data_IF_179683558060
#
_entry.id   IF_179683558060
#
_cell.length_a   1.000
_cell.length_b   1.000
_cell.length_c   1.000
_cell.angle_alpha   90.00
_cell.angle_beta   90.00
_cell.angle_gamma   90.00
#
_symmetry.space_group_name_H-M   'P 1'
#
loop_
_entity.id
_entity.type
_entity.pdbx_description
1 polymer ?
#
# COMPACT_ATOMS: atom_id res chain seq x y z
N UNK A 1 10.76 -9.20 -2.82
CA UNK A 1 11.68 -8.30 -3.41
C UNK A 1 12.04 -7.04 -3.02
N UNK A 2 12.64 -6.06 -2.96
CA UNK A 2 12.76 -5.02 -2.05
C UNK A 2 12.94 -3.85 -2.82
N UNK A 3 12.26 -2.28 -2.37
CA UNK A 3 11.84 -1.28 -2.92
C UNK A 3 12.96 -0.67 -1.91
N UNK A 4 13.77 -0.04 -2.81
CA UNK A 4 14.97 1.10 -2.23
C UNK A 4 15.08 2.53 -2.67
N UNK A 5 14.22 3.47 -1.99
CA UNK A 5 14.13 4.66 -2.49
C UNK A 5 14.55 6.01 -1.15
N UNK A 6 15.35 7.26 -2.02
CA UNK A 6 15.48 8.19 -1.76
C UNK A 6 17.39 7.90 -1.23
N UNK A 7 17.95 6.86 -1.88
CA UNK A 7 19.47 7.01 -2.19
C UNK A 7 20.24 7.28 -2.91
N UNK A 8 21.31 8.04 -3.51
CA UNK A 8 22.00 8.40 -4.41
C UNK A 8 22.33 7.42 -5.11
N UNK A 9 23.35 6.17 -4.77
CA UNK A 9 23.78 5.08 -6.06
C UNK A 9 23.17 3.42 -4.71
N UNK A 10 22.56 2.45 -5.93
CA UNK A 10 22.52 1.27 -5.41
C UNK A 10 23.51 0.61 -4.99
N UNK A 11 23.12 -0.25 -3.79
CA UNK A 11 24.21 -0.85 -3.07
C UNK A 11 24.38 -2.23 -4.08
N UNK A 12 25.71 -3.56 -4.00
CA UNK A 12 25.71 -4.40 -5.08
C UNK A 12 24.44 -5.43 -4.04
N UNK A 13 23.63 -6.23 -5.64
CA UNK A 13 22.52 -7.01 -4.99
C UNK A 13 23.25 -8.23 -4.67
N UNK A 14 24.54 -8.33 -4.94
CA UNK A 14 25.04 -9.76 -4.28
C UNK A 14 25.40 -9.95 -2.67
N UNK A 15 24.91 -8.98 -1.82
CA UNK A 15 24.84 -8.76 -0.47
C UNK A 15 23.93 -9.48 0.28
N UNK A 16 23.41 -10.40 0.94
CA UNK A 16 22.47 -10.80 2.07
C UNK A 16 21.73 -9.67 1.85
N UNK A 17 20.52 -10.32 2.16
CA UNK A 17 18.93 -9.18 2.15
C UNK A 17 19.05 -8.47 3.32
N UNK A 18 19.24 -9.19 4.76
CA UNK A 18 19.55 -8.31 5.85
C UNK A 18 20.42 -6.99 6.04
N UNK A 19 21.16 -7.36 5.18
CA UNK A 19 22.96 -5.89 4.96
C UNK A 19 22.45 -5.27 4.03
N UNK A 20 21.62 -5.40 3.15
CA UNK A 20 21.12 -4.94 1.65
C UNK A 20 19.78 -3.71 2.20
N UNK A 21 19.23 -4.51 2.96
CA UNK A 21 18.27 -3.06 3.81
C UNK A 21 18.92 -2.43 4.79
N UNK A 22 19.34 -3.15 5.53
CA UNK A 22 20.05 -2.19 6.39
C UNK A 22 20.81 -1.14 5.65
N UNK A 23 21.83 -1.35 4.94
CA UNK A 23 22.62 -0.53 3.96
C UNK A 23 21.82 0.82 3.73
N UNK A 24 20.57 0.61 3.03
CA UNK A 24 18.99 1.10 2.60
C UNK A 24 18.76 2.51 3.45
N UNK A 25 18.59 1.65 4.57
CA UNK A 25 18.36 2.45 6.06
C UNK A 25 19.46 3.56 6.83
N UNK A 26 20.88 3.00 6.40
CA UNK A 26 22.14 3.58 7.01
C UNK A 26 22.25 4.68 6.28
N UNK A 27 22.07 4.90 4.54
CA UNK A 27 21.88 5.87 3.64
C UNK A 27 21.12 6.72 3.78
N UNK A 28 19.91 6.62 4.80
CA UNK A 28 18.89 7.74 4.83
C UNK A 28 18.15 7.50 3.71
N UNK A 29 17.93 6.38 3.15
CA UNK A 29 16.84 5.85 2.52
C UNK A 29 15.38 5.25 3.20
N UNK A 30 14.37 5.05 2.03
CA UNK A 30 13.05 4.10 2.91
C UNK A 30 13.43 3.12 2.07
N UNK A 31 13.25 2.09 2.81
CA UNK A 31 12.50 0.66 1.63
C UNK A 31 11.36 -0.28 1.88
N UNK A 32 10.49 -0.94 1.33
CA UNK A 32 9.71 -1.37 1.16
C UNK A 32 9.52 -3.10 0.79
N UNK A 33 9.47 -3.89 1.51
CA UNK A 33 9.02 -5.63 1.28
C UNK A 33 8.38 -5.30 0.00
N UNK A 34 8.65 -5.52 -1.27
CA UNK A 34 7.94 -5.68 -2.48
C UNK A 34 7.28 -7.48 -2.63
N UNK A 35 6.28 -7.09 -2.56
CA UNK A 35 5.13 -8.11 -3.11
C UNK A 35 5.57 -9.73 -2.30
N UNK A 36 5.74 -9.67 -0.48
CA UNK A 36 5.91 -10.02 -0.09
C UNK A 36 5.87 -11.35 0.18
N UNK A 37 5.02 -12.12 -0.18
CA UNK A 37 3.77 -13.24 -0.56
C UNK A 37 4.12 -13.85 -1.47
N UNK A 38 4.05 -13.51 -2.92
CA UNK A 38 4.19 -13.47 -3.75
C UNK A 38 3.70 -14.73 -4.00
N UNK A 39 2.97 -15.60 -4.73
CA UNK A 39 2.86 -16.98 -4.93
C UNK A 39 2.57 -17.67 -6.10
N UNK A 40 3.15 -18.00 -7.13
CA UNK A 40 3.06 -18.27 -8.32
C UNK A 40 3.28 -19.86 -8.83
N UNK A 41 1.85 -20.47 -9.12
CA UNK A 41 1.76 -22.22 -8.99
C UNK A 41 1.36 -22.42 -10.34
N UNK A 42 1.62 -21.45 -11.39
CA UNK A 42 1.25 -21.81 -12.72
C UNK A 42 2.03 -21.82 -13.56
N UNK A 43 3.10 -20.85 -13.37
CA UNK A 43 3.86 -20.58 -14.33
C UNK A 43 5.52 -21.02 -13.84
N UNK A 44 5.77 -22.60 -13.99
CA UNK A 44 7.29 -22.89 -13.84
C UNK A 44 8.54 -22.31 -14.43
N UNK A 45 8.72 -21.38 -15.57
CA UNK A 45 9.45 -20.40 -16.35
C UNK A 45 9.73 -18.95 -15.68
N UNK A 46 8.65 -18.12 -14.87
CA UNK A 46 8.96 -17.42 -14.11
C UNK A 46 8.28 -17.50 -12.50
N UNK A 47 9.14 -17.95 -11.50
CA UNK A 47 9.40 -18.49 -10.60
C UNK A 47 8.44 -17.21 -9.64
N UNK A 48 8.04 -17.40 -8.20
CA UNK A 48 7.70 -16.48 -7.53
C UNK A 48 8.80 -15.96 -6.57
N UNK A 49 8.91 -14.23 -6.94
CA UNK A 49 10.54 -13.91 -5.16
C UNK A 49 9.76 -13.59 -4.59
N UNK A 50 9.13 -14.03 -3.23
CA UNK A 50 8.32 -13.91 -2.17
C UNK A 50 9.63 -13.20 -1.44
N UNK A 51 9.52 -12.80 -0.28
CA UNK A 51 10.51 -12.36 0.97
C UNK A 51 10.61 -13.00 1.81
N UNK A 52 11.83 -13.43 1.79
CA UNK A 52 12.42 -14.47 3.64
C UNK A 52 13.16 -14.00 4.00
N UNK A 53 13.28 -12.99 4.48
CA UNK A 53 13.87 -12.45 5.49
C UNK A 53 13.59 -11.84 6.57
N UNK A 54 12.51 -12.58 7.31
CA UNK A 54 11.57 -11.53 7.98
C UNK A 54 12.45 -11.11 9.24
N UNK A 55 13.36 -11.75 9.63
CA UNK A 55 14.24 -11.10 10.55
C UNK A 55 14.72 -9.72 10.56
N UNK A 56 14.91 -8.89 9.43
CA UNK A 56 15.71 -7.65 9.25
C UNK A 56 13.75 -6.80 10.14
N UNK A 57 14.38 -6.16 10.51
CA UNK A 57 13.14 -4.51 11.47
C UNK A 57 14.11 -3.57 10.89
N UNK A 58 15.07 -3.79 9.65
CA UNK A 58 15.33 -1.93 9.41
C UNK A 58 14.63 -1.81 7.66
N UNK A 59 13.59 -2.43 7.62
CA UNK A 59 12.77 -1.70 6.20
C UNK A 59 11.55 -0.74 7.07
N UNK A 60 11.65 0.01 5.84
CA UNK A 60 10.52 1.12 6.45
C UNK A 60 9.04 0.78 6.36
N UNK A 61 8.84 -0.18 5.24
CA UNK A 61 7.19 -0.58 5.18
C UNK A 61 7.39 -1.99 4.35
N UNK A 62 5.91 -2.45 3.73
CA UNK A 62 5.45 -3.78 2.99
C UNK A 62 4.46 -3.22 2.29
N UNK A 63 4.81 -3.53 0.73
CA UNK A 63 3.66 -3.26 -0.31
C UNK A 63 2.67 -4.19 0.17
N UNK A 64 1.19 -3.88 0.92
CA UNK A 64 0.04 -4.57 0.90
C UNK A 64 -0.74 -5.13 0.10
N UNK A 65 -0.60 -4.47 -1.24
CA UNK A 65 -1.19 -4.57 -2.35
C UNK A 65 -0.35 -4.79 -3.78
N UNK A 66 -0.18 -5.69 -4.53
CA UNK A 66 0.85 -5.42 -5.51
C UNK A 66 -0.40 -6.27 -7.03
N UNK A 67 -0.51 -5.03 -7.94
CA UNK A 67 -1.56 -5.52 -9.17
C UNK A 67 -1.00 -7.00 -9.83
N UNK A 68 0.43 -6.99 -10.43
CA UNK A 68 1.01 -7.81 -10.62
C UNK A 68 1.15 -8.70 -10.60
N UNK A 69 1.56 -8.75 -8.93
CA UNK A 69 1.68 -10.56 -8.17
C UNK A 69 0.24 -10.89 -8.39
N UNK A 70 -1.04 -9.98 -8.03
CA UNK A 70 -2.27 -10.45 -7.67
C UNK A 70 -3.08 -11.18 -9.35
N UNK A 71 -2.66 -10.37 -9.81
CA UNK A 71 -3.19 -11.04 -11.70
C UNK A 71 -2.25 -11.94 -11.99
N UNK A 72 -0.92 -12.09 -11.50
CA UNK A 72 -0.26 -13.74 -11.77
C UNK A 72 -0.55 -15.18 -11.14
N UNK A 73 -1.00 -14.58 -9.58
CA UNK A 73 -0.94 -15.73 -9.07
C UNK A 73 -2.45 -16.40 -9.11
N UNK A 74 -3.58 -15.34 -9.51
CA UNK A 74 -4.66 -15.62 -10.10
C UNK A 74 -4.39 -16.26 -11.89
N UNK A 75 -3.71 -16.48 -12.85
CA UNK A 75 -3.73 -17.06 -13.34
C UNK A 75 -3.40 -18.55 -13.75
N UNK A 76 -4.43 -18.67 -14.47
CA UNK A 76 -3.91 -20.57 -14.85
C UNK A 76 -4.27 -20.51 -16.10
N UNK A 77 -4.06 -21.71 -17.34
CA UNK A 77 -4.29 -22.02 -18.02
C UNK A 77 -5.36 -21.56 -19.46
N UNK A 78 -6.76 -22.07 -17.79
CA UNK A 78 -7.71 -22.02 -18.14
C UNK A 78 -8.84 -20.24 -18.88
N UNK A 79 -8.14 -19.61 -17.77
CA UNK A 79 -8.51 -18.21 -17.37
C UNK A 79 -7.84 -16.64 -17.65
N UNK A 80 -6.59 -17.22 -18.60
CA UNK A 80 -5.27 -16.49 -18.98
C UNK A 80 -6.02 -15.43 -20.03
N UNK A 81 -6.86 -16.05 -20.82
CA UNK A 81 -7.40 -14.83 -22.08
C UNK A 81 -8.50 -13.92 -21.61
N UNK A 82 -9.38 -14.39 -20.73
CA UNK A 82 -10.07 -13.76 -19.72
C UNK A 82 -9.32 -12.46 -18.94
N UNK A 83 -8.88 -13.02 -18.42
CA UNK A 83 -7.66 -12.64 -17.18
C UNK A 83 -6.70 -11.41 -18.01
N UNK A 84 -6.69 -11.56 -19.46
CA UNK A 84 -5.82 -10.45 -20.49
C UNK A 84 -6.88 -9.64 -20.55
N UNK A 85 -7.86 -10.17 -21.27
CA UNK A 85 -9.36 -8.93 -21.69
C UNK A 85 -9.71 -8.04 -20.37
N UNK A 86 -9.98 -8.62 -19.18
CA UNK A 86 -10.42 -7.85 -18.11
C UNK A 86 -9.55 -7.73 -16.71
N UNK A 87 -7.86 -7.17 -17.33
CA UNK A 87 -7.06 -7.18 -16.29
C UNK A 87 -7.71 -6.68 -14.69
N UNK A 88 -8.05 -5.43 -14.97
CA UNK A 88 -8.57 -4.73 -13.61
C UNK A 88 -9.57 -5.70 -12.57
N UNK A 89 -10.17 -6.38 -13.38
CA UNK A 89 -11.12 -7.58 -12.90
C UNK A 89 -10.42 -8.11 -11.60
N UNK A 90 -9.50 -8.54 -12.11
CA UNK A 90 -8.50 -10.22 -11.35
C UNK A 90 -7.98 -9.42 -9.46
N UNK A 91 -8.37 -7.99 -9.21
CA UNK A 91 -7.29 -7.37 -8.47
C UNK A 91 -8.71 -7.46 -6.89
N UNK A 92 -8.79 -7.96 -6.39
CA UNK A 92 -10.01 -8.41 -5.19
C UNK A 92 -9.53 -7.39 -4.19
N UNK A 93 -8.51 -7.93 -3.33
CA UNK A 93 -7.96 -7.77 -2.04
C UNK A 93 -6.59 -7.50 -2.13
N UNK A 94 -5.96 -7.13 -1.33
CA UNK A 94 -4.93 -7.17 -0.82
C UNK A 94 -4.75 -8.81 -0.01
N UNK A 95 -3.61 -9.74 -0.48
CA UNK A 95 -3.30 -10.64 0.23
C UNK A 95 -3.75 -10.59 1.88
N UNK A 96 -4.47 -11.93 2.83
CA UNK A 96 -4.96 -11.73 4.04
C UNK A 96 -3.50 -12.38 4.69
N UNK A 97 -2.44 -12.78 4.02
CA UNK A 97 -1.13 -13.42 4.42
C UNK A 97 -0.45 -12.26 4.99
N UNK A 98 -0.39 -11.40 3.84
CA UNK A 98 0.24 -9.94 3.69
C UNK A 98 -0.18 -9.36 4.80
N UNK A 99 -1.74 -8.58 4.70
CA UNK A 99 -2.48 -7.72 6.14
C UNK A 99 -1.90 -8.57 7.09
N UNK A 100 -1.81 -9.92 7.46
CA UNK A 100 -1.69 -10.18 9.08
C UNK A 100 -0.44 -9.87 9.29
N UNK A 101 0.45 -10.38 8.70
CA UNK A 101 1.94 -10.04 8.73
C UNK A 101 2.36 -8.60 9.19
N UNK A 102 1.24 -7.43 8.71
CA UNK A 102 1.43 -6.44 8.38
C UNK A 102 1.19 -5.66 9.20
N UNK A 103 -0.42 -6.23 10.17
CA UNK A 103 -0.42 -5.88 11.14
C UNK A 103 -0.09 -6.49 12.76
N UNK A 104 0.66 -7.84 12.41
CA UNK A 104 1.40 -8.19 13.46
C UNK A 104 2.86 -7.11 13.64
N UNK A 105 3.62 -7.18 12.78
CA UNK A 105 4.79 -6.38 12.64
C UNK A 105 4.25 -4.80 13.10
N UNK A 106 3.13 -4.22 13.08
CA UNK A 106 2.83 -2.92 13.25
C UNK A 106 2.55 -2.70 14.71
N UNK A 107 1.93 -4.06 15.15
CA UNK A 107 1.56 -4.13 16.99
C UNK A 107 3.35 -3.77 17.55
N UNK A 108 4.34 -4.64 16.98
CA UNK A 108 5.34 -4.19 17.83
C UNK A 108 6.41 -2.99 17.00
N UNK A 109 6.13 -2.56 15.94
CA UNK A 109 6.77 -1.17 15.72
C UNK A 109 6.04 -0.62 14.34
N UNK A 110 6.18 0.61 14.09
CA UNK A 110 5.60 1.26 13.18
C UNK A 110 6.36 0.53 11.72
N UNK A 111 5.33 -0.18 10.84
CA UNK A 111 5.65 -0.69 9.29
C UNK A 111 4.57 0.01 8.59
N UNK A 112 4.90 0.70 7.24
CA UNK A 112 4.13 1.63 6.66
C UNK A 112 3.38 0.71 5.56
N UNK A 113 1.90 0.29 5.49
CA UNK A 113 1.78 -0.19 4.10
C UNK A 113 1.59 0.86 2.94
N UNK A 114 2.12 0.17 1.94
CA UNK A 114 2.19 0.92 0.53
C UNK A 114 1.41 -0.32 -0.75
N UNK A 115 0.95 0.50 -1.49
CA UNK A 115 0.43 -0.39 -2.93
C UNK A 115 1.15 0.28 -4.21
N UNK A 116 1.62 -1.28 -4.83
CA UNK A 116 1.78 -0.84 -6.29
C UNK A 116 1.20 -1.31 -7.36
N UNK A 117 1.58 -1.54 -8.41
CA UNK A 117 1.65 -1.93 -9.27
C UNK A 117 2.50 -2.83 -10.77
N UNK A 118 3.36 -2.58 -9.71
CA UNK A 118 4.89 -3.35 -10.62
C UNK A 118 5.04 -3.70 -11.90
N UNK A 119 4.70 -2.68 -12.81
CA UNK A 119 4.35 -2.38 -13.87
C UNK A 119 5.82 -2.84 -15.12
N UNK A 120 5.06 -3.67 -15.90
CA UNK A 120 5.66 -4.15 -16.95
C UNK A 120 5.29 -4.39 -18.05
N UNK A 121 5.20 -3.56 -18.93
CA UNK A 121 4.11 -3.21 -19.86
C UNK A 121 5.15 -4.45 -20.70
N UNK A 122 4.80 -5.79 -20.88
CA UNK A 122 4.86 -6.64 -21.62
C UNK A 122 4.60 -6.47 -23.38
N UNK A 123 5.00 -6.87 -24.60
CA UNK A 123 4.89 -6.63 -25.66
C UNK A 123 4.47 -7.96 -26.07
N UNK A 124 3.56 -8.39 -26.70
CA UNK A 124 3.26 -10.25 -26.88
C UNK A 124 3.41 -10.33 -28.03
N UNK A 125 3.79 -10.84 -29.71
CA UNK A 125 3.21 -10.97 -30.87
C UNK A 125 2.41 -12.07 -30.91
N UNK A 126 1.41 -11.45 -31.49
CA UNK A 126 0.44 -12.84 -31.62
C UNK A 126 0.23 -12.63 -33.07
N UNK A 127 0.12 -14.12 -33.32
CA UNK A 127 0.33 -14.43 -34.64
C UNK A 127 1.37 -14.36 -35.49
N UNK A 128 2.38 -13.89 -34.91
CA UNK A 128 3.64 -13.30 -35.36
C UNK A 128 4.09 -12.12 -36.57
N UNK A 129 3.06 -11.17 -36.72
CA UNK A 129 3.46 -9.98 -37.23
C UNK A 129 2.14 -8.95 -36.54
N UNK A 130 1.46 -9.27 -35.59
CA UNK A 130 0.69 -8.21 -34.90
C UNK A 130 1.19 -8.09 -33.10
N UNK A 131 2.11 -7.31 -32.96
CA UNK A 131 2.39 -6.60 -31.86
C UNK A 131 1.24 -6.08 -31.03
N UNK A 132 0.96 -6.95 -29.57
CA UNK A 132 -0.23 -6.61 -28.76
C UNK A 132 0.57 -5.81 -27.68
N UNK A 133 0.53 -4.67 -26.74
CA UNK A 133 1.26 -4.35 -25.72
C UNK A 133 0.24 -5.09 -24.70
N UNK A 134 0.65 -6.27 -23.45
CA UNK A 134 0.02 -6.58 -22.94
C UNK A 134 0.56 -5.70 -21.38
N UNK A 135 -1.14 -5.66 -21.00
CA UNK A 135 -0.46 -4.51 -19.51
C UNK A 135 0.06 -3.03 -20.22
N UNK A 136 -1.18 -1.55 -20.99
CA UNK A 136 -0.74 -0.94 -21.53
C UNK A 136 -0.86 -0.07 -20.07
N UNK A 137 0.16 0.79 -19.75
CA UNK A 137 0.10 1.44 -18.39
C UNK A 137 -0.88 2.59 -18.52
N UNK A 138 -1.39 2.67 -19.33
CA UNK A 138 -2.83 3.87 -19.10
C UNK A 138 -3.98 2.84 -18.32
N UNK A 139 -4.11 1.67 -18.43
CA UNK A 139 -4.94 0.54 -17.69
C UNK A 139 -3.72 0.23 -16.60
N UNK A 140 -3.00 -0.41 -16.05
CA UNK A 140 -1.76 -0.59 -15.18
C UNK A 140 -2.22 0.70 -14.16
N UNK A 141 -2.59 1.99 -14.26
CA UNK A 141 -2.44 3.12 -13.50
C UNK A 141 -3.39 3.44 -13.01
N UNK A 142 -4.80 2.93 -13.84
CA UNK A 142 -6.04 2.67 -13.05
C UNK A 142 -6.53 1.94 -11.88
N UNK A 143 -5.33 1.03 -11.44
CA UNK A 143 -5.88 -0.23 -10.09
C UNK A 143 -5.17 0.42 -9.07
N UNK A 144 -3.66 -0.07 -8.36
CA UNK A 144 -3.41 0.23 -7.06
C UNK A 144 -3.10 1.34 -7.31
N UNK A 145 -3.35 2.28 -6.29
CA UNK A 145 -2.36 3.05 -6.23
C UNK A 145 -1.93 3.94 -4.72
N UNK A 146 -0.57 4.28 -4.43
CA UNK A 146 -0.68 4.66 -2.98
C UNK A 146 -0.55 6.18 -3.11
N UNK A 147 -1.74 6.85 -2.21
CA UNK A 147 -2.07 8.29 -2.05
C UNK A 147 -1.19 8.85 -0.64
N UNK A 148 -0.51 9.82 -1.03
CA UNK A 148 0.45 10.49 0.46
C UNK A 148 -0.18 11.70 1.04
N UNK A 149 -0.13 11.87 2.14
CA UNK A 149 -0.93 13.11 2.77
C UNK A 149 0.03 14.34 3.24
N UNK A 150 0.29 15.28 2.59
CA UNK A 150 0.78 16.13 3.11
C UNK A 150 0.36 17.78 3.44
N UNK A 151 1.16 18.49 4.59
CA UNK A 151 0.95 19.58 4.89
C UNK A 151 1.00 20.51 4.17
N UNK A 152 1.84 20.51 3.43
CA UNK A 152 2.16 21.80 2.31
C UNK A 152 1.97 20.71 0.60
N UNK A 153 0.83 21.81 0.16
CA UNK A 153 0.82 21.28 -1.19
C UNK A 153 2.29 21.65 -1.59
N UNK A 154 1.86 20.12 -2.64
CA UNK A 154 3.77 19.84 -3.77
C UNK A 154 3.33 20.83 -5.03
N UNK A 155 4.18 21.58 -5.30
CA UNK A 155 4.25 22.41 -6.34
C UNK A 155 5.00 21.75 -7.43
N UNK A 156 4.26 21.64 -8.42
CA UNK A 156 4.32 20.89 -9.78
C UNK A 156 5.39 21.90 -11.09
N UNK A 157 6.48 22.16 -10.96
CA UNK A 157 7.62 23.10 -11.92
C UNK A 157 8.74 22.37 -11.78
N UNK A 158 9.50 22.70 -13.03
CA UNK A 158 10.40 22.14 -13.41
C UNK A 158 11.63 22.84 -12.66
N UNK A 159 11.76 23.97 -11.66
CA UNK A 159 12.34 24.51 -10.76
C UNK A 159 13.25 23.27 -9.85
N UNK A 160 14.67 23.08 -9.85
CA UNK A 160 15.23 22.07 -9.50
C UNK A 160 15.22 22.07 -7.74
N UNK A 161 15.02 23.23 -7.23
CA UNK A 161 14.69 23.71 -5.48
C UNK A 161 13.26 22.70 -5.33
N UNK A 162 12.15 23.61 -5.84
CA UNK A 162 11.03 23.00 -6.19
C UNK A 162 11.17 21.64 -6.40
N UNK A 163 11.98 20.42 -7.15
CA UNK A 163 11.86 19.15 -7.18
C UNK A 163 12.12 18.54 -6.16
N UNK A 164 13.33 19.02 -5.58
CA UNK A 164 14.26 18.18 -4.70
C UNK A 164 13.33 18.51 -3.46
N UNK A 165 12.34 19.67 -3.07
CA UNK A 165 11.65 19.43 -1.89
C UNK A 165 10.33 19.13 -2.20
N UNK A 166 9.81 18.43 -3.54
CA UNK A 166 8.30 18.10 -3.52
C UNK A 166 8.95 16.45 -3.20
N UNK A 167 10.42 15.80 -3.63
CA UNK A 167 10.71 14.74 -3.66
C UNK A 167 10.80 14.30 -2.09
N UNK A 168 11.49 15.07 -1.43
CA UNK A 168 11.31 15.21 0.28
C UNK A 168 10.00 15.35 0.97
N UNK A 169 8.83 15.88 0.36
CA UNK A 169 8.07 15.97 0.61
C UNK A 169 7.41 14.29 0.65
N UNK A 170 7.51 14.07 -0.94
CA UNK A 170 6.99 12.38 -0.96
C UNK A 170 7.57 11.39 -0.19
N UNK A 171 8.89 11.38 0.31
CA UNK A 171 9.96 10.42 0.66
C UNK A 171 9.31 10.20 2.27
N UNK A 172 9.25 11.91 2.77
CA UNK A 172 9.37 11.80 4.41
C UNK A 172 7.42 11.44 5.16
N UNK A 173 6.43 11.41 3.93
CA UNK A 173 4.99 11.43 3.93
C UNK A 173 5.23 9.70 3.85
N UNK A 174 5.93 9.22 2.63
CA UNK A 174 6.13 7.74 3.03
C UNK A 174 6.66 6.83 3.99
N UNK A 175 7.54 7.46 4.71
CA UNK A 175 8.87 7.00 5.91
C UNK A 175 7.54 7.58 7.30
N UNK A 176 6.40 8.55 7.12
CA UNK A 176 5.78 8.48 8.36
C UNK A 176 4.70 7.70 8.21
N UNK A 177 4.17 7.25 7.39
CA UNK A 177 3.35 6.52 6.92
C UNK A 177 2.07 6.94 6.65
N UNK A 178 2.07 8.62 6.42
CA UNK A 178 1.32 9.57 6.22
C UNK A 178 0.48 9.25 4.71
N UNK A 179 -0.24 7.97 4.30
CA UNK A 179 -0.16 7.10 3.25
C UNK A 179 -1.34 6.20 3.30
N UNK A 180 -2.09 6.24 1.88
CA UNK A 180 -2.90 5.12 2.25
C UNK A 180 -2.79 4.35 0.82
N UNK A 181 -3.18 3.35 0.63
CA UNK A 181 -3.58 2.26 -0.42
C UNK A 181 -4.82 2.59 -1.31
N UNK A 182 -5.16 2.32 -2.62
CA UNK A 182 -6.94 2.45 -3.03
C UNK A 182 -6.67 1.68 -4.20
N UNK A 183 -7.22 0.29 -4.53
CA UNK A 183 -7.73 0.46 -5.73
C UNK A 183 -8.67 1.37 -6.46
N UNK A 184 -8.07 2.23 -7.41
CA UNK A 184 -9.01 2.91 -8.67
C UNK A 184 -9.87 2.35 -9.24
N UNK A 185 -9.42 0.90 -9.61
CA UNK A 185 -10.96 0.77 -10.38
C UNK A 185 -12.62 0.62 -10.03
N UNK A 186 -12.36 0.48 -8.44
CA UNK A 186 -13.39 1.09 -7.69
C UNK A 186 -14.06 2.39 -7.58
N UNK A 187 -12.91 3.56 -7.52
CA UNK A 187 -13.20 4.84 -7.32
C UNK A 187 -12.32 5.88 -6.98
N UNK A 188 -12.24 6.62 -7.32
CA UNK A 188 -11.44 7.81 -7.08
C UNK A 188 -11.51 8.16 -5.54
N UNK A 189 -10.21 7.56 -4.71
CA UNK A 189 -9.97 8.08 -3.44
C UNK A 189 -9.70 9.64 -2.85
N UNK A 190 -9.23 10.22 -4.20
CA UNK A 190 -9.22 11.84 -3.58
C UNK A 190 -10.48 12.12 -2.78
N UNK A 191 -9.66 12.45 -1.67
CA UNK A 191 -10.70 13.25 -0.56
C UNK A 191 -10.63 12.27 0.87
N UNK A 192 -10.08 11.01 0.36
CA UNK A 192 -10.49 10.18 1.76
C UNK A 192 -9.40 10.67 2.51
N UNK A 193 -9.86 10.42 3.96
CA UNK A 193 -9.33 10.86 5.31
C UNK A 193 -9.29 10.18 6.84
N UNK A 194 -8.81 9.73 7.53
CA UNK A 194 -9.02 8.69 8.17
C UNK A 194 -7.93 9.41 9.73
N UNK A 195 -8.12 9.95 10.82
CA UNK A 195 -7.59 10.86 11.32
C UNK A 195 -8.22 10.43 12.96
N UNK A 196 -7.30 10.31 14.08
CA UNK A 196 -7.38 10.60 15.24
C UNK A 196 -7.98 12.25 15.78
N UNK A 197 -8.87 12.67 16.31
CA UNK A 197 -9.64 13.46 17.49
C UNK A 197 -8.85 13.40 18.94
N UNK A 198 -8.18 14.46 19.13
CA UNK A 198 -8.21 14.20 20.91
C UNK A 198 -7.96 15.54 21.52
N UNK A 199 -8.95 15.89 21.66
CA UNK A 199 -9.16 17.41 22.08
C UNK A 199 -8.98 18.88 20.81
N UNK A 200 -7.90 19.68 21.20
CA UNK A 200 -8.01 20.30 19.80
C UNK A 200 -6.50 19.61 18.81
N UNK A 201 -6.34 18.37 18.64
CA UNK A 201 -5.44 18.19 18.09
C UNK A 201 -5.83 16.63 17.14
N UNK A 202 -5.54 16.30 15.94
CA UNK A 202 -5.55 15.84 14.63
C UNK A 202 -4.44 14.88 14.47
N UNK A 203 -4.81 13.80 14.58
CA UNK A 203 -3.25 12.78 14.49
C UNK A 203 -3.59 11.71 13.15
N UNK A 204 -2.65 11.91 12.44
CA UNK A 204 -3.06 11.31 10.87
C UNK A 204 -2.82 9.87 11.19
N UNK A 205 -3.53 8.97 9.98
CA UNK A 205 -2.56 7.51 9.76
C UNK A 205 -0.66 7.97 9.90
N UNK A 206 -0.33 6.59 10.15
CA UNK A 206 1.27 6.80 9.94
C UNK A 206 1.66 8.14 11.55
N UNK A 207 0.83 8.18 12.51
CA UNK A 207 1.21 8.57 13.88
C UNK A 207 0.62 8.22 15.53
N UNK A 208 1.37 8.43 15.75
CA UNK A 208 1.01 7.26 17.17
C UNK A 208 0.32 9.05 18.42
N UNK A 209 -0.52 8.39 18.98
CA UNK A 209 -0.92 9.43 20.28
C UNK A 209 -0.95 8.36 21.51
N UNK A 210 -0.23 9.03 22.10
CA UNK A 210 -0.45 8.72 24.10
C UNK A 210 -1.80 8.78 24.54
N UNK A 211 -2.81 8.19 25.53
CA UNK A 211 -3.86 8.78 26.04
C UNK A 211 -4.46 7.72 26.70
N UNK A 212 -4.82 8.42 27.89
CA UNK A 212 -5.84 7.80 29.44
C UNK A 212 -7.36 7.83 28.97
N UNK A 213 -8.15 8.71 28.06
CA UNK A 213 -8.79 8.99 27.98
C UNK A 213 -9.32 8.10 26.46
N UNK A 214 -10.73 7.91 26.12
CA UNK A 214 -11.55 7.58 24.67
C UNK A 214 -10.79 8.85 23.91
N UNK A 215 -10.72 8.25 22.61
CA UNK A 215 -10.39 9.00 21.34
C UNK A 215 -10.91 8.91 20.39
N UNK A 216 -11.64 9.74 19.37
CA UNK A 216 -12.68 9.66 18.81
C UNK A 216 -11.45 9.45 17.28
N UNK A 217 -11.68 8.43 16.54
CA UNK A 217 -11.75 7.83 15.31
C UNK A 217 -12.32 8.40 14.12
N UNK A 218 -12.30 9.10 13.11
CA UNK A 218 -13.14 9.83 11.89
C UNK A 218 -12.20 9.57 10.61
N UNK A 219 -13.16 8.79 9.89
CA UNK A 219 -13.16 8.79 8.35
C UNK A 219 -13.91 9.54 7.79
N UNK A 220 -13.44 10.11 5.93
CA UNK A 220 -14.23 10.65 5.60
C UNK A 220 -13.77 9.71 4.04
N UNK A 221 -14.70 9.69 3.35
CA UNK A 221 -14.88 8.83 2.08
C UNK A 221 -15.00 9.75 1.10
N UNK A 222 -14.79 10.17 -0.25
CA UNK A 222 -15.04 10.63 -1.35
C UNK A 222 -16.30 9.80 -2.06
N UNK A 223 -17.23 10.75 -2.38
CA UNK A 223 -18.36 10.75 -3.23
C UNK A 223 -19.52 9.95 -2.87
N UNK A 224 -19.16 8.29 -2.15
CA UNK A 224 -19.95 7.53 -2.09
C UNK A 224 -20.22 7.19 -1.10
N UNK A 225 -21.27 6.25 -0.83
CA UNK A 225 -20.95 5.46 0.55
C UNK A 225 -20.69 3.74 0.59
N UNK A 226 -20.25 3.41 1.38
CA UNK A 226 -19.42 2.15 1.36
C UNK A 226 -19.11 1.61 2.57
N UNK A 227 -18.79 0.32 3.02
CA UNK A 227 -18.38 -0.52 3.92
C UNK A 227 -17.18 -0.02 4.48
N UNK A 228 -17.04 0.36 5.59
CA UNK A 228 -16.41 1.46 6.50
C UNK A 228 -16.22 -0.18 7.13
N UNK A 229 -14.64 -0.13 7.38
CA UNK A 229 -14.59 -1.24 8.46
C UNK A 229 -13.39 -0.67 9.29
N UNK A 230 -13.56 -0.90 11.10
CA UNK A 230 -12.75 -0.03 11.80
C UNK A 230 -11.89 -1.86 11.70
N UNK A 231 -10.67 -1.52 11.69
CA UNK A 231 -9.84 -2.86 12.23
C UNK A 231 -9.19 -2.49 13.56
N UNK A 232 -8.98 -2.97 14.69
CA UNK A 232 -7.83 -3.61 15.93
C UNK A 232 -7.23 -4.12 16.02
N UNK A 233 -5.71 -4.08 15.47
CA UNK A 233 -4.91 -5.49 16.12
C UNK A 233 -4.93 -6.55 15.06
N UNK A 234 -5.33 -6.12 13.49
CA UNK A 234 -5.51 -7.05 12.81
C UNK A 234 -6.95 -7.59 12.90
N UNK A 235 -7.75 -7.14 13.90
CA UNK A 235 -8.69 -8.02 14.07
C UNK A 235 -10.78 -7.05 13.30
N UNK A 236 -11.13 -6.83 12.71
CA UNK A 236 -12.64 -6.21 12.73
C UNK A 236 -13.34 -6.25 14.16
N UNK A 237 -13.32 -4.49 14.36
CA UNK A 237 -14.06 -4.81 15.89
C UNK A 237 -15.32 -3.84 15.49
N UNK A 238 -15.61 -3.31 13.74
CA UNK A 238 -16.46 -2.65 13.48
C UNK A 238 -16.79 -1.99 12.61
N UNK A 239 -18.31 -2.13 11.97
CA UNK A 239 -18.37 -1.98 10.28
C UNK A 239 -20.02 -1.12 10.45
N UNK A 240 -19.75 0.32 9.12
CA UNK A 240 -21.28 0.19 8.59
C UNK A 240 -20.74 1.13 7.29
N UNK A 241 -22.02 1.17 6.84
CA UNK A 241 -22.16 1.64 5.44
C UNK A 241 -22.95 2.67 5.34
N UNK A 242 -21.20 3.88 5.55
CA UNK A 242 -22.14 5.12 5.25
C UNK A 242 -20.69 6.02 4.62
N UNK A 243 -20.83 7.12 4.26
CA UNK A 243 -20.25 8.30 3.76
C UNK A 243 -18.91 8.92 4.86
N UNK A 244 -19.36 9.19 5.75
CA UNK A 244 -18.67 8.65 7.14
C UNK A 244 -18.80 8.14 7.80
N UNK A 245 -17.91 7.95 9.18
CA UNK A 245 -17.74 7.03 10.29
C UNK A 245 -17.10 7.97 11.03
N UNK A 246 -17.38 7.74 12.72
CA UNK A 246 -16.86 7.80 13.89
C UNK A 246 -16.73 7.00 14.63
N UNK A 247 -15.32 6.28 15.31
CA UNK A 247 -15.55 5.59 16.17
C UNK A 247 -14.80 5.90 17.64
N UNK A 248 -15.37 5.94 18.68
CA UNK A 248 -14.84 6.14 19.81
C UNK A 248 -13.88 5.27 20.45
N UNK A 249 -12.82 4.92 20.92
CA UNK A 249 -11.85 3.95 20.74
C UNK A 249 -11.08 4.17 22.51
N UNK A 250 -10.99 3.47 23.40
CA UNK A 250 -9.97 3.34 24.39
C UNK A 250 -9.24 2.02 24.73
N UNK A 251 -9.32 1.41 23.95
CA UNK A 251 -8.21 0.27 23.99
C UNK A 251 -6.64 0.31 22.89
N UNK A 252 -5.85 0.31 24.06
CA UNK A 252 -4.47 0.41 23.29
C UNK A 252 -4.38 -0.18 21.77
N UNK A 253 -3.47 0.18 21.27
CA UNK A 253 -3.13 -0.41 19.96
C UNK A 253 -2.88 0.28 18.56
N UNK A 254 -3.10 -0.63 17.69
CA UNK A 254 -3.32 -0.01 16.06
C UNK A 254 -4.43 0.41 15.79
N UNK A 255 -4.80 0.95 15.22
CA UNK A 255 -6.00 1.45 14.28
C UNK A 255 -6.00 1.55 12.97
N UNK A 256 -6.48 0.68 12.00
CA UNK A 256 -6.36 1.12 10.00
C UNK A 256 -8.19 0.50 9.72
N UNK A 257 -8.08 1.51 9.13
CA UNK A 257 -9.73 1.31 8.41
C UNK A 257 -9.07 0.91 7.01
N UNK A 258 -10.46 -0.51 6.94
CA UNK A 258 -10.83 -1.05 5.03
C UNK A 258 -12.18 -0.42 5.07
N UNK A 259 -12.40 -0.07 3.69
CA UNK A 259 -13.29 0.73 2.76
C UNK A 259 -13.64 -0.78 1.76
N UNK A 260 -15.00 -1.40 1.63
CA UNK A 260 -15.32 -2.24 0.39
C UNK A 260 -16.27 -0.97 -0.32
N UNK A 261 -16.57 -1.52 -1.65
CA UNK A 261 -17.63 -1.22 -2.87
C UNK A 261 -17.69 -2.74 -3.18
N UNK A 262 -19.60 -2.90 -3.01
CA UNK A 262 -19.99 -3.85 -3.71
C UNK A 262 -19.36 -4.99 -2.86
N UNK A 263 -18.55 -5.51 -1.95
CA UNK A 263 -18.06 -6.53 -1.42
C UNK A 263 -16.55 -6.29 -1.99
N UNK A 264 -16.05 -5.42 -2.85
CA UNK A 264 -14.92 -5.30 -3.45
C UNK A 264 -13.97 -4.25 -2.97
N UNK A 265 -12.64 -4.47 -2.32
CA UNK A 265 -11.87 -4.29 -1.65
C UNK A 265 -11.19 -2.41 -2.55
N UNK A 266 -11.67 -1.38 -1.97
CA UNK A 266 -11.36 0.22 -2.15
C UNK A 266 -10.23 0.63 -1.24
N UNK A 267 -10.58 0.72 0.06
CA UNK A 267 -9.11 2.06 0.42
C UNK A 267 -9.06 1.06 1.89
N UNK A 268 -7.51 1.21 1.69
CA UNK A 268 -6.60 0.54 2.84
C UNK A 268 -5.69 1.48 3.64
N UNK A 269 -5.97 2.19 4.86
CA UNK A 269 -5.62 3.56 5.65
C UNK A 269 -4.39 2.35 5.82
N UNK A 270 -3.02 3.46 6.22
CA UNK A 270 -2.29 3.49 7.50
C UNK A 270 -2.42 3.42 8.78
N UNK A 271 -1.61 2.36 9.67
CA UNK A 271 -2.64 2.85 11.20
C UNK A 271 -2.19 3.85 11.92
N UNK A 272 -3.45 4.34 12.82
CA UNK A 272 -3.19 5.11 13.85
C UNK A 272 -2.62 4.38 14.88
N UNK A 273 -1.54 4.51 16.00
CA UNK A 273 -0.69 3.91 17.08
C UNK A 273 -1.42 5.16 18.35
N UNK A 274 -2.46 3.90 19.16
CA UNK A 274 -2.77 4.58 20.84
C UNK A 274 -2.15 3.93 21.91
N UNK A 275 -1.43 4.28 22.25
CA UNK A 275 -0.47 4.17 23.28
C UNK A 275 -0.68 4.57 25.03
#
# INVERSE_FOLDING_TARGET
HYLALGIKETFSTRRPAKEYVKSVKDAGGIGFLAHPHEKRNSMKEHPAYPWTEWDSTDFTGIEIWNHMSEWMENLTEQNKYQSFLHPLKSIVQPPAETLKIWDELSIARKVVGIGGVDAHAHKVNLLGFFEVEVFPYKVLFKSVRTHILTEQKIEINANPSSVEKAKSLVLESLRRGNCFVSNYYHGDATGFRFFAEFGNKKIQMGEEILCEKPVTLKVYLPGKSADIRLIHNGRLVESLQNIEAQFIVSEKGIYRIEVFIDSHAWIFSNHIRIK
#
